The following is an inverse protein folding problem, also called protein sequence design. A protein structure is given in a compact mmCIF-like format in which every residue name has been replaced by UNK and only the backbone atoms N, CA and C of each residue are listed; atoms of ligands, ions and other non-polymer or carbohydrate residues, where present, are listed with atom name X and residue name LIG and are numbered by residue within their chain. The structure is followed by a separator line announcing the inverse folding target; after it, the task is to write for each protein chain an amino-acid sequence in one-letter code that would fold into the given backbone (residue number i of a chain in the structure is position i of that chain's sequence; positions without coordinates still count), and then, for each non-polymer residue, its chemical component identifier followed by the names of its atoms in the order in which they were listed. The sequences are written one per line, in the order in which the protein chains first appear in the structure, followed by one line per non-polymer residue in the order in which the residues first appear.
data_IF_468953129284
#
_entry.id   IF_468953129284
#
_cell.length_a   1.000
_cell.length_b   1.000
_cell.length_c   1.000
_cell.angle_alpha   90.00
_cell.angle_beta   90.00
_cell.angle_gamma   90.00
#
_symmetry.space_group_name_H-M   'P 1'
#
loop_
_entity.id
_entity.type
_entity.pdbx_description
1 polymer ?
#
# COMPACT_ATOMS: atom_id res chain seq x y z
N UNK A 1 -7.39 -3.94 12.49
CA UNK A 1 -8.19 -4.90 13.31
C UNK A 1 -8.98 -4.77 14.27
N UNK A 2 -10.19 -5.36 14.68
CA UNK A 2 -10.88 -4.83 15.42
C UNK A 2 -11.63 -6.00 15.80
N UNK A 3 -11.46 -6.40 17.65
CA UNK A 3 -12.49 -7.68 17.70
C UNK A 3 -13.90 -6.69 18.66
N UNK A 4 -15.14 -7.15 18.60
CA UNK A 4 -16.21 -6.82 19.69
C UNK A 4 -15.98 -7.71 21.14
N UNK A 5 -15.73 -7.07 21.91
CA UNK A 5 -15.12 -7.95 23.43
C UNK A 5 -16.37 -7.56 24.25
N UNK A 6 -17.32 -7.04 24.02
CA UNK A 6 -18.43 -6.68 25.04
C UNK A 6 -19.05 -7.57 25.75
N UNK A 7 -18.62 -9.29 25.43
CA UNK A 7 -19.26 -10.20 25.90
C UNK A 7 -18.24 -10.10 27.08
N UNK A 8 -17.16 -10.12 27.17
CA UNK A 8 -16.18 -10.22 28.29
C UNK A 8 -16.14 -9.23 29.41
N UNK A 9 -16.63 -7.94 28.42
CA UNK A 9 -16.77 -7.06 29.88
C UNK A 9 -15.97 -7.49 31.37
N UNK A 10 -15.49 -6.93 32.19
CA UNK A 10 -14.99 -7.13 33.62
C UNK A 10 -14.06 -8.69 33.49
N UNK A 11 -13.82 -9.15 32.77
CA UNK A 11 -13.12 -10.45 32.59
C UNK A 11 -11.77 -10.05 32.28
N UNK A 12 -10.83 -10.70 33.16
CA UNK A 12 -9.60 -11.26 32.00
C UNK A 12 -9.27 -11.76 31.42
N UNK A 13 -8.93 -11.19 30.14
CA UNK A 13 -8.39 -11.56 28.68
C UNK A 13 -6.92 -11.59 28.57
N UNK A 14 -6.48 -12.87 27.66
CA UNK A 14 -5.13 -12.24 27.56
C UNK A 14 -5.29 -12.45 25.75
N UNK A 15 -4.19 -11.70 25.14
CA UNK A 15 -3.74 -11.76 23.42
C UNK A 15 -2.76 -12.68 23.14
N UNK A 16 -3.14 -13.39 22.26
CA UNK A 16 -2.20 -14.15 22.07
C UNK A 16 -1.91 -14.22 20.67
N UNK A 17 -0.06 -14.52 20.17
CA UNK A 17 -0.30 -14.08 18.37
C UNK A 17 0.85 -15.42 18.09
N UNK A 18 0.08 -16.37 17.25
CA UNK A 18 0.77 -17.58 16.66
C UNK A 18 0.94 -17.27 15.91
N UNK A 19 2.22 -17.57 15.18
CA UNK A 19 2.87 -17.53 13.96
C UNK A 19 2.25 -19.43 13.78
N UNK A 20 2.04 -19.55 12.54
CA UNK A 20 1.48 -20.98 12.12
C UNK A 20 2.55 -20.95 10.94
N UNK A 21 3.46 -20.09 10.32
CA UNK A 21 3.85 -19.72 9.27
C UNK A 21 5.35 -21.30 9.70
N UNK A 22 5.47 -22.35 8.10
CA UNK A 22 6.61 -23.25 8.25
C UNK A 22 7.32 -22.96 7.68
N UNK A 23 7.65 -21.83 7.03
CA UNK A 23 8.42 -21.03 5.90
C UNK A 23 9.23 -20.25 6.17
N UNK A 24 10.37 -20.06 5.88
CA UNK A 24 11.41 -19.52 6.63
C UNK A 24 11.79 -18.21 7.10
N UNK A 25 11.21 -17.29 6.12
CA UNK A 25 10.51 -16.16 6.66
C UNK A 25 9.27 -15.08 7.21
N UNK A 26 8.56 -16.08 8.02
CA UNK A 26 7.69 -15.40 8.69
C UNK A 26 7.56 -14.84 10.42
N UNK A 27 6.87 -14.00 9.83
CA UNK A 27 7.27 -13.02 11.39
C UNK A 27 5.97 -11.99 11.62
N UNK A 28 5.49 -12.00 12.73
CA UNK A 28 4.42 -11.47 13.04
C UNK A 28 4.60 -9.94 14.06
N UNK A 29 4.04 -9.18 13.05
CA UNK A 29 4.76 -7.47 13.48
C UNK A 29 2.95 -6.95 14.61
N UNK A 30 2.76 -6.85 15.56
CA UNK A 30 2.19 -6.35 15.75
C UNK A 30 2.34 -5.38 17.26
N UNK A 31 1.84 -4.50 17.36
CA UNK A 31 1.88 -3.16 18.47
C UNK A 31 0.31 -2.56 18.52
N UNK A 32 0.52 -1.60 19.61
CA UNK A 32 -0.26 -0.47 19.59
C UNK A 32 -1.44 -1.00 20.29
N UNK A 33 -2.25 -2.23 21.23
CA UNK A 33 -3.18 -2.98 21.28
C UNK A 33 -4.16 -1.79 21.84
N UNK A 34 -5.12 -1.08 21.66
CA UNK A 34 -6.03 -0.30 22.87
C UNK A 34 -7.64 -0.95 23.05
N UNK A 35 -8.11 -0.44 24.17
CA UNK A 35 -9.32 -0.99 24.24
C UNK A 35 -10.24 0.26 24.14
N UNK A 36 -11.70 -0.04 23.45
CA UNK A 36 -12.18 1.09 23.38
C UNK A 36 -13.56 0.69 22.84
N UNK A 37 -14.84 1.70 23.68
CA UNK A 37 -16.05 1.57 23.49
C UNK A 37 -16.87 1.54 21.88
N UNK A 38 -15.99 2.47 21.18
CA UNK A 38 -15.92 2.25 20.00
C UNK A 38 -15.12 1.29 18.87
N UNK A 39 -15.65 1.03 18.09
CA UNK A 39 -15.12 0.38 16.87
C UNK A 39 -14.16 1.27 16.42
N UNK A 40 -12.86 1.11 15.95
CA UNK A 40 -12.39 2.64 15.43
C UNK A 40 -12.14 2.01 14.05
N UNK A 41 -12.93 2.55 12.95
CA UNK A 41 -12.72 3.10 11.91
C UNK A 41 -11.89 3.79 10.98
N UNK A 42 -11.04 3.35 10.63
CA UNK A 42 -10.03 3.56 9.72
C UNK A 42 -10.84 4.39 8.44
N UNK A 43 -10.59 5.73 8.61
CA UNK A 43 -11.48 6.82 7.78
C UNK A 43 -10.38 6.27 6.10
N UNK A 44 -11.04 6.01 5.62
CA UNK A 44 -10.27 6.18 3.94
C UNK A 44 -10.85 6.89 2.76
N UNK A 45 -9.83 7.22 1.71
CA UNK A 45 -10.64 7.98 0.72
C UNK A 45 -10.58 6.87 -0.04
N UNK A 46 -11.59 6.26 -1.40
CA UNK A 46 -11.34 5.46 -2.28
C UNK A 46 -11.75 6.07 -3.76
N UNK A 47 -10.89 6.04 -4.46
CA UNK A 47 -10.51 6.15 -6.09
C UNK A 47 -11.49 4.58 -6.60
N UNK A 48 -12.55 4.88 -7.55
CA UNK A 48 -12.67 3.88 -8.68
C UNK A 48 -12.61 4.23 -10.17
N UNK A 49 -12.05 3.30 -10.68
CA UNK A 49 -11.99 3.77 -12.10
C UNK A 49 -11.74 2.56 -12.68
N UNK A 50 -12.39 2.74 -14.50
CA UNK A 50 -12.01 1.43 -15.44
C UNK A 50 -10.43 1.27 -15.83
N UNK A 51 -10.23 -0.04 -15.71
CA UNK A 51 -8.90 -0.13 -16.41
C UNK A 51 -8.80 -0.18 -17.67
N UNK A 52 -8.39 0.92 -18.40
CA UNK A 52 -8.67 1.50 -19.56
C UNK A 52 -7.54 0.88 -20.58
N UNK A 53 -6.06 1.12 -20.01
CA UNK A 53 -4.49 0.69 -20.74
C UNK A 53 -4.12 -0.10 -19.88
N UNK A 54 -2.27 -0.56 -20.13
CA UNK A 54 -1.82 -1.90 -19.55
C UNK A 54 -1.29 -1.16 -18.24
N UNK A 55 -1.16 0.06 -17.73
CA UNK A 55 -0.18 0.78 -17.26
C UNK A 55 -1.14 1.39 -15.73
N UNK A 56 -0.99 1.65 -14.65
CA UNK A 56 -1.93 2.29 -13.15
C UNK A 56 -0.46 3.15 -12.98
N UNK A 57 -0.96 4.63 -13.35
CA UNK A 57 0.29 5.51 -12.52
C UNK A 57 -0.05 5.96 -11.64
N UNK A 58 0.55 6.32 -10.65
CA UNK A 58 0.46 6.57 -9.02
C UNK A 58 1.30 7.84 -8.76
N UNK A 59 0.77 8.97 -8.18
CA UNK A 59 1.71 10.09 -8.15
C UNK A 59 2.49 9.94 -6.58
N UNK A 60 4.01 9.78 -6.36
CA UNK A 60 4.70 9.87 -5.45
C UNK A 60 5.35 10.95 -4.86
N UNK A 61 5.46 11.35 -3.63
CA UNK A 61 6.14 12.62 -3.31
C UNK A 61 7.32 12.38 -2.31
N UNK A 62 8.37 12.20 -2.25
CA UNK A 62 9.36 11.66 -1.09
C UNK A 62 8.88 12.65 0.22
N UNK A 63 9.21 12.26 1.25
CA UNK A 63 8.84 12.71 2.75
C UNK A 63 7.60 13.26 3.13
N UNK A 64 6.50 12.80 1.86
CA UNK A 64 5.14 12.68 2.33
C UNK A 64 4.66 11.69 3.29
N UNK A 65 3.22 11.40 3.90
CA UNK A 65 3.25 10.44 5.11
C UNK A 65 3.03 9.24 4.45
N UNK A 66 3.81 7.85 5.15
CA UNK A 66 3.49 6.76 4.62
C UNK A 66 1.83 6.36 4.74
N UNK A 67 1.61 5.83 3.77
CA UNK A 67 0.07 5.74 3.87
C UNK A 67 0.09 4.40 3.34
N UNK A 68 -1.18 2.97 3.80
CA UNK A 68 -0.96 2.43 3.48
C UNK A 68 -2.80 1.99 2.16
N UNK A 69 -1.70 1.44 1.13
CA UNK A 69 -2.89 1.66 -0.36
C UNK A 69 -3.15 0.28 -0.89
N UNK A 70 -4.47 -0.20 -1.13
CA UNK A 70 -4.86 -1.29 -1.35
C UNK A 70 -5.60 -1.08 -2.41
N UNK A 71 -5.35 -1.87 -3.61
CA UNK A 71 -5.98 -2.03 -5.12
C UNK A 71 -6.45 -2.89 -4.79
N UNK A 72 -7.57 -3.06 -5.42
CA UNK A 72 -8.77 -4.19 -5.48
C UNK A 72 -9.74 -4.15 -7.26
N UNK A 73 -9.60 -5.51 -7.35
CA UNK A 73 -10.54 -5.80 -8.25
C UNK A 73 -12.06 -6.55 -8.43
N UNK A 74 -12.81 -5.78 -8.44
CA UNK A 74 -14.12 -6.16 -7.98
C UNK A 74 -14.16 -6.07 -6.19
N UNK A 75 -13.66 -7.34 -5.39
CA UNK A 75 -14.24 -7.98 -3.65
C UNK A 75 -12.86 -8.60 -3.80
N UNK A 76 -11.62 -8.34 -4.81
CA UNK A 76 -10.65 -8.88 -4.80
C UNK A 76 -9.31 -8.19 -4.60
N UNK A 77 -8.73 -7.66 -3.29
CA UNK A 77 -7.44 -7.54 -2.81
C UNK A 77 -6.55 -8.07 -4.19
N UNK A 78 -5.91 -7.19 -4.60
CA UNK A 78 -5.10 -7.30 -5.87
C UNK A 78 -3.66 -7.13 -5.67
N UNK A 79 -3.65 -5.76 -4.75
CA UNK A 79 -2.31 -5.07 -4.18
C UNK A 79 -2.50 -4.76 -3.12
N UNK A 80 -0.98 -4.79 -2.09
CA UNK A 80 -1.16 -3.59 -0.44
C UNK A 80 0.05 -3.45 -0.86
N UNK A 81 0.67 -1.77 -0.66
CA UNK A 81 1.69 -1.43 -0.58
C UNK A 81 1.32 -0.09 0.63
N UNK A 82 2.77 0.29 1.09
CA UNK A 82 2.93 1.09 0.88
C UNK A 82 3.74 2.42 0.79
N UNK A 83 2.83 4.16 0.55
CA UNK A 83 3.42 4.87 -0.30
C UNK A 83 3.37 6.08 -0.14
N UNK A 84 4.15 6.88 -0.27
CA UNK A 84 4.17 8.22 0.13
C UNK A 84 3.42 8.81 -1.04
N UNK A 85 2.11 9.37 -0.90
CA UNK A 85 1.39 9.67 -1.54
C UNK A 85 1.44 11.17 -2.31
N UNK A 86 1.69 11.79 -3.50
CA UNK A 86 1.90 13.15 -3.65
C UNK A 86 0.73 13.79 -4.55
N UNK A 87 0.38 14.94 -3.06
CA UNK A 87 -1.36 15.11 -3.89
C UNK A 87 -1.14 16.71 -4.73
N UNK A 88 -0.08 17.05 -4.67
CA UNK A 88 0.57 18.06 -5.39
C UNK A 88 2.26 17.73 -5.74
N UNK A 89 2.49 18.70 -7.33
CA UNK A 89 3.46 18.16 -7.71
C UNK A 89 4.64 16.65 -7.35
N UNK A 90 4.08 15.83 -7.68
CA UNK A 90 4.81 14.60 -7.28
C UNK A 90 6.11 14.62 -7.70
N UNK A 91 7.45 13.88 -6.85
CA UNK A 91 8.55 14.08 -7.26
C UNK A 91 8.35 12.93 -8.32
N UNK A 92 8.09 11.51 -8.38
CA UNK A 92 7.77 10.60 -9.96
C UNK A 92 6.71 10.00 -9.64
N UNK A 93 6.40 9.45 -10.58
CA UNK A 93 5.70 8.36 -10.31
C UNK A 93 5.74 6.46 -10.43
N UNK A 94 5.20 5.87 -9.42
CA UNK A 94 4.80 4.75 -9.64
C UNK A 94 3.95 3.79 -10.70
N UNK A 95 4.37 3.37 -11.10
CA UNK A 95 3.83 2.60 -12.72
C UNK A 95 4.01 1.36 -12.16
N UNK A 96 2.62 0.23 -12.16
CA UNK A 96 1.87 -1.21 -11.65
C UNK A 96 1.36 -1.43 -13.41
N UNK A 97 1.44 -2.90 -13.76
CA UNK A 97 1.30 -2.97 -14.75
C UNK A 97 -0.36 -3.97 -14.51
N UNK A 98 -0.99 -3.61 -15.42
CA UNK A 98 -2.79 -3.64 -14.53
C UNK A 98 -3.83 -4.81 -15.95
N UNK A 99 -2.71 -4.72 -16.79
CA UNK A 99 -3.51 -5.51 -18.40
C UNK A 99 -4.07 -6.31 -18.35
N UNK A 100 -3.70 -7.26 -17.24
CA UNK A 100 -4.54 -8.75 -16.78
C UNK A 100 -6.36 -8.04 -16.40
N UNK A 101 -6.40 -6.77 -16.40
CA UNK A 101 -7.47 -6.24 -15.49
C UNK A 101 -8.84 -5.42 -16.42
N UNK A 102 -7.99 -5.25 -17.92
CA UNK A 102 -8.45 -4.27 -18.85
C UNK A 102 -9.62 -4.36 -19.40
N UNK A 103 -10.62 -3.49 -18.98
CA UNK A 103 -12.49 -3.48 -18.59
C UNK A 103 -12.84 -3.64 -17.72
N UNK A 104 -12.24 -3.83 -16.74
CA UNK A 104 -12.97 -4.30 -14.86
C UNK A 104 -12.62 -2.95 -14.47
N UNK A 105 -13.47 -3.02 -13.42
CA UNK A 105 -13.41 -1.30 -12.26
C UNK A 105 -12.07 -2.06 -11.43
N UNK A 106 -11.65 -1.08 -11.11
CA UNK A 106 -10.41 -0.94 -10.55
C UNK A 106 -10.64 -0.06 -9.26
N UNK A 107 -10.75 -0.20 -7.67
CA UNK A 107 -10.91 0.55 -6.75
C UNK A 107 -9.00 0.81 -6.35
N UNK A 108 -9.00 1.73 -5.54
CA UNK A 108 -7.76 2.07 -5.09
C UNK A 108 -8.46 3.00 -3.98
N UNK A 109 -7.53 2.34 -2.29
CA UNK A 109 -8.32 2.89 -0.92
C UNK A 109 -6.76 3.41 -0.56
N UNK A 110 -7.50 4.56 0.08
CA UNK A 110 -5.63 4.61 0.69
C UNK A 110 -6.35 5.25 1.94
N UNK A 111 -5.74 5.20 3.41
CA UNK A 111 -5.91 6.12 4.67
C UNK A 111 -6.69 7.59 4.28
N UNK A 112 -7.45 8.49 5.37
CA UNK A 112 -6.98 9.38 4.84
C UNK A 112 -6.65 10.03 5.94
N UNK A 113 -5.69 10.95 4.95
CA UNK A 113 -4.58 11.99 5.25
C UNK A 113 -4.53 13.18 4.26
N UNK A 114 -4.18 14.36 4.64
CA UNK A 114 -3.86 15.79 3.81
C UNK A 114 -3.48 15.05 2.72
N UNK A 115 -3.69 15.50 1.32
CA UNK A 115 -3.28 15.55 -0.13
C UNK A 115 -4.19 13.97 -0.46
N UNK A 116 -4.14 13.56 0.28
CA UNK A 116 -4.42 11.67 -0.55
C UNK A 116 -5.42 11.73 -1.49
N UNK A 117 -6.74 12.24 -0.85
CA UNK A 117 -7.56 12.25 -1.93
C UNK A 117 -7.23 12.99 -3.46
N UNK A 118 -6.41 14.05 -3.29
CA UNK A 118 -6.50 14.92 -4.71
C UNK A 118 -4.45 13.82 -5.00
N UNK A 119 -3.91 12.97 -4.42
CA UNK A 119 -3.14 12.30 -5.06
C UNK A 119 -3.81 11.26 -5.98
N UNK A 120 -5.04 10.51 -5.05
CA UNK A 120 -5.88 9.11 -5.55
C UNK A 120 -6.39 9.68 -6.93
N UNK A 121 -6.78 10.98 -7.07
CA UNK A 121 -7.73 11.81 -8.25
C UNK A 121 -6.34 11.71 -9.41
N UNK A 122 -5.44 12.03 -9.15
CA UNK A 122 -4.29 11.92 -10.30
C UNK A 122 -3.98 10.47 -10.70
N UNK A 123 -4.10 9.48 -10.09
CA UNK A 123 -4.11 8.41 -10.41
C UNK A 123 -4.59 8.33 -11.96
N UNK A 124 -3.91 7.29 -12.86
CA UNK A 124 -4.44 7.28 -14.23
C UNK A 124 -4.23 5.91 -14.72
N UNK A 125 -4.95 4.88 -15.51
CA UNK A 125 -4.46 4.44 -16.65
C UNK A 125 -3.67 5.21 -18.32
N UNK A 126 -2.51 4.24 -18.68
CA UNK A 126 -1.71 4.37 -19.61
C UNK A 126 -1.26 3.19 -20.18
N UNK A 127 -0.70 3.33 -21.81
CA UNK A 127 -0.02 2.55 -22.68
C UNK A 127 1.07 2.03 -22.70
N UNK A 128 1.74 3.33 -22.12
CA UNK A 128 2.91 3.17 -21.32
C UNK A 128 3.40 3.80 -20.15
N UNK A 129 4.48 3.56 -19.92
CA UNK A 129 4.46 4.15 -17.88
C UNK A 129 4.78 5.55 -17.91
N UNK A 130 4.19 6.54 -16.88
CA UNK A 130 4.56 8.11 -17.45
C UNK A 130 5.66 8.69 -17.22
N UNK A 131 7.09 7.69 -16.54
CA UNK A 131 8.09 8.58 -16.38
C UNK A 131 8.68 7.01 -17.23
N UNK A 132 9.06 6.41 -18.16
CA UNK A 132 9.22 5.30 -18.51
C UNK A 132 11.10 6.06 -18.88
N UNK A 133 10.99 7.34 -19.38
CA UNK A 133 12.56 7.56 -19.66
C UNK A 133 13.60 7.53 -17.98
N UNK A 134 12.50 7.76 -17.06
CA UNK A 134 13.69 7.82 -15.75
C UNK A 134 13.90 6.33 -15.44
N UNK A 135 13.00 4.94 -16.04
CA UNK A 135 13.83 3.85 -15.63
C UNK A 135 15.15 3.63 -16.33
N UNK A 136 15.12 4.35 -17.76
CA UNK A 136 16.07 3.83 -18.76
C UNK A 136 17.58 5.06 -18.59
N UNK A 137 17.12 6.20 -17.80
CA UNK A 137 18.22 6.87 -17.45
C UNK A 137 18.50 7.19 -16.45
N UNK A 138 19.83 6.63 -16.21
CA UNK A 138 20.79 6.82 -14.90
C UNK A 138 19.93 6.97 -13.82
N UNK A 139 19.69 5.93 -12.84
CA UNK A 139 18.53 6.76 -11.79
C UNK A 139 19.24 7.58 -10.65
N UNK A 140 18.50 8.57 -10.99
CA UNK A 140 19.28 9.83 -9.91
C UNK A 140 19.20 9.37 -8.21
N UNK A 141 18.71 8.16 -7.98
CA UNK A 141 18.66 7.41 -7.01
C UNK A 141 20.48 6.59 -6.69
N UNK A 142 20.88 6.52 -5.92
CA UNK A 142 22.41 5.83 -5.45
C UNK A 142 21.64 3.95 -6.14
N UNK A 143 22.48 3.40 -6.55
CA UNK A 143 22.50 2.27 -6.72
C UNK A 143 22.38 1.47 -5.62
N UNK A 144 21.21 0.79 -5.39
CA UNK A 144 20.85 0.20 -4.27
C UNK A 144 22.59 -1.08 -4.31
N UNK A 145 23.34 -1.03 -3.62
CA UNK A 145 24.38 -1.85 -2.97
C UNK A 145 23.73 -3.16 -2.23
N UNK A 146 23.71 -4.23 -3.09
CA UNK A 146 23.21 -5.24 -1.82
C UNK A 146 24.91 -5.47 -1.10
N UNK A 147 25.33 -4.96 -0.11
CA UNK A 147 25.99 -5.71 0.46
C UNK A 147 26.16 -6.72 1.22
N UNK A 148 26.31 -7.90 0.64
CA UNK A 148 26.32 -9.17 0.86
C UNK A 148 27.44 -8.85 2.45
N UNK A 149 27.28 -9.31 3.04
CA UNK A 149 28.73 -9.21 4.22
C UNK A 149 29.32 -10.54 3.79
N UNK A 150 30.83 -10.15 4.03
CA UNK A 150 31.70 -11.64 3.70
C UNK A 150 31.27 -12.76 4.78
N UNK A 151 30.80 -12.92 5.54
CA UNK A 151 30.19 -14.31 6.33
C UNK A 151 28.75 -14.67 6.02
N UNK A 152 28.51 -14.58 4.65
CA UNK A 152 27.11 -14.77 4.08
C UNK A 152 27.40 -15.82 3.14
N UNK A 153 28.59 -15.99 2.67
CA UNK A 153 29.20 -16.68 1.38
C UNK A 153 29.73 -18.11 1.78
N UNK A 154 29.50 -18.42 2.87
CA UNK A 154 29.54 -20.56 2.85
C UNK A 154 28.31 -20.95 2.98
#
# INVERSE_FOLDING_TARGET
MSWDVAEYMGKSARIVLVDQSKEGWGFINADCFYQSDTKLEKEIFAKRMLVTHRYLNIPVKMGAVIEQMDIWIGDKMVRNMEVELGGDEPDYWVTLEVKDWIGQELRIEASKSPNVEQALNQCFCSETPKEENLFYKEPLRPKVHFYFSPGMAE
#
